data_IF_904364503895
#
_entry.id   IF_904364503895
#
_cell.length_a   1.000
_cell.length_b   1.000
_cell.length_c   1.000
_cell.angle_alpha   90.00
_cell.angle_beta   90.00
_cell.angle_gamma   90.00
#
_symmetry.space_group_name_H-M   'P 1'
#
loop_
_entity.id
_entity.type
_entity.pdbx_description
1 polymer ?
#
# COMPACT_ATOMS: atom_id res chain seq x y z
N UNK A 1 7.80 -10.02 20.33
CA UNK A 1 7.82 -8.98 19.62
C UNK A 1 6.91 -8.50 18.61
N UNK A 2 6.48 -7.27 18.25
CA UNK A 2 5.28 -7.05 18.19
C UNK A 2 5.40 -6.39 16.58
N UNK A 3 6.47 -5.28 15.79
CA UNK A 3 6.66 -5.21 14.85
C UNK A 3 7.77 -4.71 14.99
N UNK A 4 8.57 -4.52 13.43
CA UNK A 4 9.96 -3.70 13.56
C UNK A 4 9.92 -2.65 12.59
N UNK A 5 9.94 -1.86 13.22
CA UNK A 5 9.90 -0.27 12.55
C UNK A 5 11.38 0.17 12.22
N UNK A 6 12.10 0.55 11.38
CA UNK A 6 13.46 1.15 10.84
C UNK A 6 13.49 2.51 11.19
N UNK A 7 14.55 2.84 12.05
CA UNK A 7 14.72 4.08 12.47
C UNK A 7 14.43 5.56 11.28
N UNK A 8 14.96 5.13 10.15
CA UNK A 8 14.92 5.99 9.51
C UNK A 8 13.09 5.96 9.17
N UNK A 9 12.17 5.14 9.17
CA UNK A 9 11.14 4.92 8.80
C UNK A 9 10.37 6.12 9.64
N UNK A 10 9.26 6.48 9.42
CA UNK A 10 8.34 7.44 9.66
C UNK A 10 7.12 6.48 9.80
N UNK A 11 6.23 6.59 10.75
CA UNK A 11 4.75 5.71 11.11
C UNK A 11 4.17 6.96 12.01
N UNK A 12 3.41 7.81 11.42
CA UNK A 12 2.66 8.74 12.07
C UNK A 12 1.93 8.18 12.91
N UNK A 13 1.23 9.11 14.32
CA UNK A 13 0.74 8.55 14.92
C UNK A 13 -1.19 8.01 14.56
N UNK A 14 -1.63 7.45 15.16
CA UNK A 14 -2.62 6.86 14.81
C UNK A 14 -2.87 5.64 13.53
N UNK A 15 -1.31 5.27 12.98
CA UNK A 15 -1.37 4.06 12.40
C UNK A 15 -1.83 2.91 12.64
N UNK A 16 -2.20 1.75 12.44
CA UNK A 16 -1.70 0.52 12.85
C UNK A 16 -1.45 -0.37 12.34
N UNK A 17 -0.81 -1.10 13.49
CA UNK A 17 0.43 -1.61 12.65
C UNK A 17 0.13 -3.48 13.36
N UNK A 18 0.27 -4.12 12.67
CA UNK A 18 0.07 -5.98 13.26
C UNK A 18 1.25 -6.09 13.79
N UNK A 19 0.78 -7.42 14.33
CA UNK A 19 2.46 -8.15 15.20
C UNK A 19 2.99 -9.17 13.73
N UNK A 20 4.31 -8.86 13.95
CA UNK A 20 5.17 -9.57 13.53
C UNK A 20 5.50 -8.70 11.73
N UNK A 21 5.13 -7.46 11.76
CA UNK A 21 5.16 -6.82 10.71
C UNK A 21 6.67 -5.64 10.72
N UNK A 22 7.52 -6.03 9.48
CA UNK A 22 8.37 -5.27 8.93
C UNK A 22 8.49 -4.18 8.40
N UNK A 23 8.74 -2.45 8.62
CA UNK A 23 9.10 -1.77 7.67
C UNK A 23 10.00 -1.24 7.66
N UNK A 24 11.01 -0.64 6.60
CA UNK A 24 12.03 -1.07 6.30
C UNK A 24 12.55 0.43 6.07
N UNK A 25 13.49 1.29 5.92
CA UNK A 25 13.91 2.11 5.62
C UNK A 25 13.40 3.51 4.56
N UNK A 26 13.29 4.60 5.08
CA UNK A 26 13.01 5.87 4.64
C UNK A 26 11.05 5.32 3.84
N UNK A 27 10.49 4.80 5.03
CA UNK A 27 9.23 4.45 4.58
C UNK A 27 7.75 5.40 5.73
N UNK A 28 7.12 5.68 4.84
CA UNK A 28 6.47 6.62 5.67
C UNK A 28 4.69 5.74 5.38
N UNK A 29 4.50 5.60 6.99
CA UNK A 29 3.22 5.51 7.22
C UNK A 29 1.71 6.60 7.83
N UNK A 30 1.01 6.98 6.78
CA UNK A 30 0.06 7.99 6.99
C UNK A 30 -0.81 7.18 8.68
N UNK A 31 -1.37 8.36 9.33
CA UNK A 31 -1.90 8.30 10.35
C UNK A 31 -3.23 7.25 9.98
N UNK A 32 -4.35 7.34 9.18
CA UNK A 32 -5.25 6.44 8.53
C UNK A 32 -4.78 4.32 8.63
N UNK A 33 -3.79 4.41 8.55
CA UNK A 33 -3.06 3.69 7.74
C UNK A 33 -3.87 1.94 8.34
N UNK A 34 -4.01 1.36 8.03
CA UNK A 34 -4.28 -0.11 8.69
C UNK A 34 -3.76 -1.34 8.01
N UNK A 35 -2.49 -1.59 8.60
CA UNK A 35 -1.84 -2.65 8.09
C UNK A 35 -1.65 -4.21 9.16
N UNK A 36 -1.93 -5.37 8.53
CA UNK A 36 -2.19 -6.34 8.91
C UNK A 36 -1.09 -6.58 9.88
N UNK A 37 -0.91 -8.03 10.07
CA UNK A 37 0.01 -9.07 10.75
C UNK A 37 0.84 -9.70 9.72
N UNK A 38 2.09 -9.97 9.64
CA UNK A 38 3.08 -10.29 8.95
C UNK A 38 3.36 -9.95 7.80
N UNK A 39 2.93 -8.38 7.70
CA UNK A 39 3.70 -7.70 6.65
C UNK A 39 5.34 -7.58 6.41
N UNK A 40 5.27 -7.09 5.08
CA UNK A 40 6.61 -6.64 4.74
C UNK A 40 7.10 -5.73 4.00
N UNK A 41 6.83 -4.60 4.32
CA UNK A 41 7.30 -3.09 3.51
C UNK A 41 8.53 -3.14 3.46
N UNK A 42 8.73 -2.92 1.96
CA UNK A 42 10.60 -2.83 1.91
C UNK A 42 10.59 -1.36 2.19
N UNK A 43 12.03 -1.13 0.87
CA UNK A 43 12.63 0.63 1.45
C UNK A 43 11.58 1.63 0.67
N UNK A 44 11.38 3.01 1.08
CA UNK A 44 11.13 3.64 0.40
C UNK A 44 9.50 3.39 -0.28
N UNK A 45 8.40 3.04 0.77
CA UNK A 45 7.30 2.70 0.91
C UNK A 45 6.48 3.74 1.26
N UNK A 46 5.66 4.57 0.61
CA UNK A 46 4.60 5.27 1.22
C UNK A 46 3.01 4.27 0.86
N UNK A 47 2.30 4.78 2.67
CA UNK A 47 0.71 4.18 3.20
C UNK A 47 0.23 5.53 3.34
N UNK A 48 -0.73 5.88 2.31
CA UNK A 48 -1.95 6.74 3.16
C UNK A 48 -2.73 6.41 3.83
N UNK A 49 -3.28 7.45 4.26
CA UNK A 49 -4.43 7.96 5.29
C UNK A 49 -5.52 6.33 5.21
N UNK A 50 -6.01 6.30 3.65
CA UNK A 50 -7.20 5.41 3.81
C UNK A 50 -6.72 4.44 2.73
N UNK A 51 -5.31 3.92 3.41
CA UNK A 51 -5.07 2.29 2.57
C UNK A 51 -5.72 1.09 3.77
N UNK A 52 -5.97 0.25 3.34
CA UNK A 52 -6.45 -1.66 4.10
C UNK A 52 -5.67 -2.52 3.76
N UNK A 53 -4.40 -2.87 4.63
CA UNK A 53 -3.58 -3.99 4.05
C UNK A 53 -3.81 -4.95 4.91
N UNK A 54 -4.05 -6.18 4.55
CA UNK A 54 -3.99 -7.75 5.23
C UNK A 54 -3.22 -8.42 5.88
N UNK A 55 -3.26 -9.43 5.58
CA UNK A 55 -2.39 -10.23 6.60
C UNK A 55 -1.21 -10.61 5.60
N UNK A 56 0.14 -10.57 6.09
CA UNK A 56 0.90 -11.31 4.94
C UNK A 56 1.32 -10.74 3.68
N UNK A 57 1.30 -9.51 3.62
CA UNK A 57 1.32 -8.77 2.59
C UNK A 57 2.82 -8.11 2.17
N UNK A 58 3.37 -8.52 1.09
CA UNK A 58 4.53 -8.00 0.72
C UNK A 58 4.67 -7.18 -0.27
N UNK A 59 5.48 -6.08 0.58
CA UNK A 59 5.67 -4.44 -0.60
C UNK A 59 6.52 -4.14 -1.07
N UNK A 60 7.14 -4.09 -2.12
CA UNK A 60 8.70 -3.84 -2.56
C UNK A 60 8.96 -2.82 -2.21
N UNK A 61 10.38 -2.47 -2.74
CA UNK A 61 10.81 -1.14 -2.78
C UNK A 61 10.04 -0.25 -3.68
N UNK A 62 10.09 0.91 -2.96
CA UNK A 62 9.90 2.13 -4.24
C UNK A 62 8.10 2.24 -4.65
N UNK A 63 7.21 1.79 -3.78
CA UNK A 63 5.53 1.86 -4.04
C UNK A 63 5.16 2.75 -3.20
N UNK A 64 4.11 3.34 -3.35
CA UNK A 64 3.31 4.09 -3.12
C UNK A 64 2.01 3.05 -3.12
N UNK A 65 1.43 3.19 -1.65
CA UNK A 65 0.22 2.75 -2.00
C UNK A 65 -0.66 4.22 -1.35
N UNK A 66 -1.73 4.52 -2.43
CA UNK A 66 -2.23 5.99 -1.84
C UNK A 66 -3.66 5.31 -1.35
N UNK A 67 -4.42 6.71 -1.01
CA UNK A 67 -5.64 6.53 -0.51
C UNK A 67 -6.84 5.61 -1.37
N UNK A 68 -7.29 4.84 -1.35
CA UNK A 68 -8.81 4.11 -1.51
C UNK A 68 -7.82 2.95 -2.58
N UNK A 69 -6.95 2.47 -1.45
CA UNK A 69 -5.99 1.17 -2.17
C UNK A 69 -6.54 0.13 -0.82
N UNK A 70 -7.03 -1.22 -1.34
CA UNK A 70 -7.37 -2.32 -0.04
C UNK A 70 -6.51 -2.98 -1.12
N UNK A 71 -5.64 -3.91 0.02
CA UNK A 71 -4.65 -5.15 -0.36
C UNK A 71 -5.42 -6.31 0.26
N UNK A 72 -5.64 -7.09 -0.20
CA UNK A 72 -6.09 -8.22 0.65
C UNK A 72 -4.67 -9.07 1.19
N UNK A 73 -4.94 -10.24 2.17
CA UNK A 73 -4.25 -10.99 2.71
C UNK A 73 -3.38 -11.83 1.19
N UNK A 74 -1.82 -11.45 1.55
CA UNK A 74 -1.39 -12.58 1.16
C UNK A 74 -0.81 -11.96 -0.73
N UNK A 75 -1.20 -10.74 -1.05
CA UNK A 75 -0.70 -10.12 -1.92
C UNK A 75 0.94 -9.35 -1.95
N UNK A 76 1.40 -9.69 -3.37
CA UNK A 76 2.55 -9.41 -3.35
C UNK A 76 2.60 -7.76 -4.18
N UNK A 77 3.16 -6.77 -4.19
CA UNK A 77 3.47 -5.45 -4.64
C UNK A 77 4.82 -5.63 -4.89
N UNK A 78 5.34 -5.97 -6.40
CA UNK A 78 6.67 -5.51 -6.98
C UNK A 78 7.24 -4.49 -6.86
N UNK A 79 8.52 -4.23 -6.77
CA UNK A 79 9.52 -3.15 -6.94
C UNK A 79 8.76 -2.58 -8.43
N UNK A 80 8.81 -1.36 -7.49
CA UNK A 80 8.32 0.21 -8.23
C UNK A 80 7.15 -0.15 -8.98
N UNK A 81 6.39 -0.99 -8.67
CA UNK A 81 5.12 -0.83 -9.44
C UNK A 81 4.01 0.54 -9.10
N UNK A 82 3.34 0.97 -9.32
CA UNK A 82 2.13 1.98 -9.49
C UNK A 82 0.86 1.66 -9.47
N UNK A 83 0.18 1.99 -8.26
CA UNK A 83 -1.42 2.21 -7.91
C UNK A 83 -1.62 4.14 -8.20
N UNK A 84 -2.80 4.52 -8.86
CA UNK A 84 -3.13 5.36 -8.82
C UNK A 84 -4.35 5.67 -8.52
N UNK A 85 -5.22 7.10 -8.08
CA UNK A 85 -6.65 6.98 -7.73
C UNK A 85 -7.40 8.05 -7.99
N UNK A 86 -6.82 8.58 -9.10
CA UNK A 86 -7.72 9.74 -9.66
C UNK A 86 -7.31 9.42 -11.95
N UNK A 87 -8.67 8.93 -12.35
CA UNK A 87 -8.96 8.75 -13.41
C UNK A 87 -7.81 9.83 -14.38
N UNK A 88 -7.87 11.01 -14.31
CA UNK A 88 -7.34 12.49 -15.01
C UNK A 88 -6.72 13.51 -14.31
N UNK A 89 -5.68 13.15 -13.55
CA UNK A 89 -5.34 14.10 -12.57
C UNK A 89 -4.71 15.29 -13.49
N UNK A 90 -5.07 16.65 -13.24
CA UNK A 90 -4.59 18.30 -13.83
C UNK A 90 -4.01 18.95 -12.12
N UNK A 91 -3.19 19.44 -12.17
CA UNK A 91 -2.59 20.59 -11.67
C UNK A 91 -3.44 21.05 -11.12
N UNK A 92 -3.58 22.25 -11.87
CA UNK A 92 -4.95 23.20 -12.07
C UNK A 92 -6.45 22.78 -11.44
N UNK A 93 -6.62 21.31 -11.61
CA UNK A 93 -8.16 21.07 -10.91
C UNK A 93 -7.96 20.02 -9.98
N UNK A 94 -8.21 20.36 -8.41
CA UNK A 94 -8.40 19.68 -7.30
C UNK A 94 -9.15 18.37 -7.95
N UNK A 95 -8.97 17.28 -7.42
CA UNK A 95 -9.84 16.05 -7.84
C UNK A 95 -9.75 14.89 -6.12
N UNK A 96 -9.49 15.65 -5.19
CA UNK A 96 -9.55 14.88 -3.90
C UNK A 96 -10.99 14.27 -3.69
N UNK A 97 -11.80 14.65 -4.36
CA UNK A 97 -13.06 14.11 -3.87
C UNK A 97 -13.09 13.07 -5.15
N UNK A 98 -12.22 12.81 -5.93
CA UNK A 98 -12.68 11.80 -6.78
C UNK A 98 -12.03 10.29 -7.02
N UNK A 99 -11.68 10.44 -5.64
CA UNK A 99 -10.57 9.20 -5.68
C UNK A 99 -11.64 8.08 -6.16
N UNK A 100 -11.12 7.12 -6.79
CA UNK A 100 -11.34 5.84 -7.26
C UNK A 100 -10.79 4.46 -6.32
N UNK A 101 -11.54 3.92 -5.63
CA UNK A 101 -11.18 2.52 -4.75
C UNK A 101 -10.33 1.73 -6.08
N UNK A 102 -9.65 1.11 -5.61
CA UNK A 102 -9.17 -0.57 -6.19
C UNK A 102 -8.67 -1.05 -4.81
N UNK A 103 -9.06 -2.40 -4.99
CA UNK A 103 -8.92 -3.77 -4.52
C UNK A 103 -8.75 -4.81 -4.85
N UNK A 104 -7.50 -5.28 -4.31
CA UNK A 104 -6.30 -6.37 -4.55
C UNK A 104 -6.92 -7.45 -3.89
N UNK A 105 -7.73 -8.22 -4.30
CA UNK A 105 -7.78 -9.79 -3.70
C UNK A 105 -6.70 -10.55 -3.02
N UNK A 106 -6.85 -11.98 -2.65
CA UNK A 106 -6.04 -12.64 -1.37
C UNK A 106 -4.84 -13.35 -2.90
N UNK A 107 -3.68 -12.70 -2.57
CA UNK A 107 -2.85 -13.91 -3.27
C UNK A 107 -2.56 -13.60 -4.40
N UNK A 108 -3.12 -12.29 -4.89
CA UNK A 108 -2.78 -11.76 -6.25
C UNK A 108 -1.05 -11.10 -6.40
N UNK A 109 -0.39 -11.78 -7.08
CA UNK A 109 1.23 -11.09 -7.31
C UNK A 109 0.90 -9.56 -8.36
N UNK A 110 1.39 -8.74 -8.26
CA UNK A 110 1.18 -7.16 -8.83
C UNK A 110 3.16 -7.16 -9.31
N UNK A 111 3.21 -7.28 -10.42
CA UNK A 111 4.53 -7.70 -11.62
C UNK A 111 5.54 -5.87 -11.20
N UNK A 112 6.31 -6.13 -11.04
CA UNK A 112 7.59 -5.07 -11.07
C UNK A 112 7.23 -4.29 -12.45
N UNK A 113 6.82 -2.73 -11.78
CA UNK A 113 6.98 -1.76 -12.74
C UNK A 113 5.38 -1.84 -13.49
N UNK A 114 4.65 -2.29 -12.66
CA UNK A 114 3.52 -2.63 -13.20
C UNK A 114 2.58 -1.05 -13.02
N UNK A 115 1.94 -0.65 -13.84
CA UNK A 115 0.70 0.27 -13.34
C UNK A 115 -0.69 -0.39 -12.75
N UNK A 116 -1.41 0.42 -12.14
CA UNK A 116 -2.59 -0.72 -11.97
C UNK A 116 -3.11 0.64 -11.95
N UNK A 117 -4.13 1.43 -12.75
CA UNK A 117 -5.17 2.45 -12.75
C UNK A 117 -6.33 2.26 -11.94
N UNK A 118 -6.61 2.92 -11.28
CA UNK A 118 -7.84 3.04 -10.00
C UNK A 118 -9.13 2.82 -10.70
N UNK A 119 -9.57 2.23 -9.53
CA UNK A 119 -11.17 1.79 -10.01
C UNK A 119 -11.86 0.21 -10.06
N UNK A 120 -10.47 -0.99 -10.37
CA UNK A 120 -10.43 -1.86 -10.61
C UNK A 120 -10.29 -2.56 -9.47
N UNK A 121 -10.67 -3.78 -9.82
CA UNK A 121 -10.18 -5.32 -8.87
C UNK A 121 -9.78 -6.41 -9.35
N UNK A 122 -8.45 -6.71 -8.62
CA UNK A 122 -7.84 -7.81 -9.37
C UNK A 122 -8.18 -8.93 -8.68
N UNK A 123 -8.49 -10.01 -9.24
CA UNK A 123 -8.79 -11.02 -8.49
C UNK A 123 -7.57 -11.79 -7.55
N UNK A 124 -8.92 -13.09 -6.99
CA UNK A 124 -7.77 -13.73 -6.28
C UNK A 124 -6.50 -14.31 -7.22
N UNK A 125 -5.46 -14.52 -6.66
CA UNK A 125 -4.27 -14.69 -7.19
C UNK A 125 -4.31 -14.57 -8.93
N UNK A 126 -4.51 -13.95 -8.94
CA UNK A 126 -3.91 -13.18 -10.51
C UNK A 126 -2.27 -13.13 -10.25
N UNK A 127 -1.99 -12.84 -11.38
CA UNK A 127 -0.61 -12.92 -11.71
C UNK A 127 -0.24 -12.22 -13.04
#
# INVERSE_FOLDING_TARGET
MEYIIHDTAIVDKGASIGLGTKIWHWSHICSGAVIGKKCSLGQNVFVGNKVIIGNNVKIQNNVSVYDNVTLKDDVFCGPSMVFTNVYNPRSSVPRKNEYKDTLVYKGATLGANCTIVCGVEIGQYAF
#
